data_IF_818975756661
#
_entry.id   IF_818975756661
#
_cell.length_a   1.000
_cell.length_b   1.000
_cell.length_c   1.000
_cell.angle_alpha   90.00
_cell.angle_beta   90.00
_cell.angle_gamma   90.00
#
_symmetry.space_group_name_H-M   'P 1'
#
loop_
_entity.id
_entity.type
_entity.pdbx_description
1 polymer ?
#
# COMPACT_ATOMS: atom_id res chain seq x y z
N UNK A 1 -11.87 2.31 -4.31
CA UNK A 1 -11.48 0.69 -3.79
C UNK A 1 -10.30 1.14 -2.45
N UNK A 2 -9.70 0.00 -1.98
CA UNK A 2 -9.39 0.60 -0.78
C UNK A 2 -7.96 -0.49 -0.94
N UNK A 3 -7.99 -1.80 -1.04
CA UNK A 3 -7.12 -2.70 -1.49
C UNK A 3 -7.39 -4.00 -2.65
N UNK A 4 -6.40 -4.57 -3.05
CA UNK A 4 -6.14 -5.26 -4.29
C UNK A 4 -5.42 -6.20 -3.60
N UNK A 5 -5.68 -7.97 -4.06
CA UNK A 5 -5.02 -8.78 -3.96
C UNK A 5 -4.96 -9.30 -5.64
N UNK A 6 -3.77 -10.16 -5.70
CA UNK A 6 -4.00 -11.26 -7.47
C UNK A 6 -3.47 -12.58 -6.16
N UNK A 7 -4.40 -13.56 -6.25
CA UNK A 7 -4.59 -14.21 -5.68
C UNK A 7 -3.45 -15.62 -6.34
N UNK A 8 -2.73 -16.66 -5.55
CA UNK A 8 -2.21 -18.07 -6.11
C UNK A 8 -2.74 -18.60 -7.49
N UNK A 9 -4.34 -18.58 -7.31
CA UNK A 9 -4.86 -18.88 -8.63
C UNK A 9 -5.26 -17.96 -9.85
N UNK A 10 -4.72 -16.68 -9.84
CA UNK A 10 -4.54 -15.95 -10.42
C UNK A 10 -5.78 -14.53 -10.41
N UNK A 11 -7.20 -15.00 -9.10
CA UNK A 11 -8.19 -13.87 -9.13
C UNK A 11 -7.91 -12.91 -8.76
N UNK A 12 -8.44 -11.47 -9.24
CA UNK A 12 -8.38 -10.07 -8.18
C UNK A 12 -9.37 -10.37 -7.15
N UNK A 13 -9.07 -10.11 -6.35
CA UNK A 13 -9.48 -9.80 -5.13
C UNK A 13 -9.74 -7.86 -5.08
N UNK A 14 -11.03 -7.26 -4.70
CA UNK A 14 -11.01 -5.88 -4.90
C UNK A 14 -11.65 -5.66 -3.56
N UNK A 15 -11.52 -5.02 -2.42
CA UNK A 15 -12.27 -4.14 -1.33
C UNK A 15 -12.26 -2.93 -1.74
N UNK A 16 -13.33 -2.38 -0.97
CA UNK A 16 -14.41 -1.15 -1.47
C UNK A 16 -14.06 -0.23 -0.37
N UNK A 17 -14.47 0.74 0.15
CA UNK A 17 -15.43 1.14 1.45
C UNK A 17 -16.70 1.32 1.25
N UNK A 18 -17.31 0.55 0.57
CA UNK A 18 -18.88 0.09 0.30
C UNK A 18 -19.02 -1.01 0.80
N UNK A 19 -18.28 -1.63 1.63
CA UNK A 19 -18.08 -2.81 1.88
C UNK A 19 -18.28 -4.34 1.22
N UNK A 20 -18.03 -3.99 0.10
CA UNK A 20 -17.97 -5.57 -0.53
C UNK A 20 -16.52 -5.74 -0.81
N UNK A 21 -16.25 -6.88 -0.84
CA UNK A 21 -14.89 -7.89 -1.51
C UNK A 21 -15.70 -8.83 -2.70
N UNK A 22 -14.78 -7.91 -4.01
CA UNK A 22 -15.77 -8.69 -4.90
C UNK A 22 -14.28 -9.67 -5.92
N UNK A 23 -14.32 -10.73 -6.36
CA UNK A 23 -13.74 -11.64 -6.80
C UNK A 23 -13.75 -11.88 -8.16
N UNK A 24 -12.62 -11.60 -9.02
CA UNK A 24 -12.71 -11.37 -10.43
C UNK A 24 -11.80 -12.83 -11.04
N UNK A 25 -11.90 -13.44 -12.01
CA UNK A 25 -11.18 -14.71 -12.66
C UNK A 25 -10.08 -13.95 -13.62
N UNK A 26 -9.25 -14.48 -14.18
CA UNK A 26 -7.87 -14.25 -14.39
C UNK A 26 -8.01 -13.43 -16.15
N UNK A 27 -9.80 -14.00 -16.45
CA UNK A 27 -10.35 -13.27 -17.90
C UNK A 27 -10.61 -12.00 -17.59
N UNK A 28 -10.92 -11.48 -16.03
CA UNK A 28 -11.88 -10.10 -15.96
C UNK A 28 -13.22 -10.29 -15.44
N UNK A 29 -13.67 -11.54 -15.77
CA UNK A 29 -15.17 -11.40 -15.04
C UNK A 29 -15.39 -11.87 -14.07
N UNK A 30 -16.61 -11.04 -13.33
CA UNK A 30 -16.75 -11.41 -12.07
C UNK A 30 -17.20 -12.65 -11.65
N UNK A 31 -16.35 -13.10 -10.68
CA UNK A 31 -16.77 -14.86 -10.11
C UNK A 31 -17.97 -14.65 -9.19
N UNK A 32 -17.77 -13.28 -7.92
CA UNK A 32 -18.58 -12.76 -7.37
C UNK A 32 -18.22 -12.09 -6.31
N UNK A 33 -18.91 -12.04 -5.22
CA UNK A 33 -18.94 -11.40 -4.13
C UNK A 33 -18.77 -12.43 -2.92
N UNK A 34 -17.57 -11.67 -1.38
CA UNK A 34 -17.15 -12.36 -0.69
C UNK A 34 -18.32 -12.33 0.37
N UNK A 35 -19.39 -13.30 0.86
CA UNK A 35 -20.45 -13.21 2.11
C UNK A 35 -19.34 -13.75 3.34
N UNK A 36 -20.14 -13.22 4.42
CA UNK A 36 -20.10 -13.30 5.71
C UNK A 36 -19.60 -14.49 6.55
N UNK A 37 -20.54 -15.19 5.71
CA UNK A 37 -20.49 -16.93 5.49
C UNK A 37 -19.24 -17.61 4.71
N UNK A 38 -18.20 -16.50 4.42
CA UNK A 38 -16.95 -17.37 3.80
C UNK A 38 -17.50 -17.75 2.18
N UNK A 39 -18.95 -17.86 1.71
CA UNK A 39 -19.15 -17.82 0.06
C UNK A 39 -19.19 -16.84 -0.73
N UNK A 40 -18.02 -17.47 -1.92
CA UNK A 40 -18.21 -16.81 -2.66
C UNK A 40 -19.53 -16.54 -3.71
N UNK A 41 -20.42 -16.00 -3.79
CA UNK A 41 -21.90 -16.02 -4.47
C UNK A 41 -22.24 -14.75 -5.27
N UNK A 42 -22.76 -14.85 -5.88
CA UNK A 42 -22.98 -13.80 -7.19
C UNK A 42 -23.78 -12.81 -7.17
N UNK A 43 -24.82 -12.93 -6.24
CA UNK A 43 -25.29 -11.49 -5.41
C UNK A 43 -24.61 -10.68 -4.79
N UNK A 44 -24.85 -9.28 -5.02
CA UNK A 44 -24.48 -8.66 -4.15
C UNK A 44 -24.61 -8.30 -3.07
N UNK A 45 -23.34 -8.92 -1.87
CA UNK A 45 -23.83 -9.03 -0.01
C UNK A 45 -22.57 -8.39 0.28
N UNK A 46 -22.40 -7.39 1.11
CA UNK A 46 -21.75 -6.88 1.83
C UNK A 46 -20.85 -7.76 3.04
N UNK A 47 -19.49 -7.72 3.08
CA UNK A 47 -18.82 -8.70 3.93
C UNK A 47 -18.66 -7.68 5.38
N UNK A 48 -17.97 -7.10 5.80
CA UNK A 48 -17.86 -5.96 6.91
C UNK A 48 -17.27 -4.88 6.29
N UNK A 49 -17.19 -3.87 7.78
CA UNK A 49 -16.74 -2.49 7.06
C UNK A 49 -15.52 -2.49 6.53
N UNK A 50 -14.84 -1.69 5.55
CA UNK A 50 -13.78 -0.92 5.06
C UNK A 50 -12.58 -2.12 4.85
N UNK A 51 -12.57 -2.91 4.30
CA UNK A 51 -10.82 -3.84 4.22
C UNK A 51 -10.08 -3.03 3.84
N UNK A 52 -8.87 -2.76 4.39
CA UNK A 52 -8.31 -1.89 3.92
C UNK A 52 -6.60 -2.65 3.80
N UNK A 53 -6.45 -3.28 4.08
CA UNK A 53 -5.52 -4.47 3.36
C UNK A 53 -5.85 -6.03 3.01
N UNK A 54 -5.06 -6.32 2.29
CA UNK A 54 -5.48 -8.07 1.37
C UNK A 54 -3.87 -8.54 1.76
N UNK A 55 -4.11 -9.73 2.13
CA UNK A 55 -3.04 -10.57 1.74
C UNK A 55 -3.16 -11.98 2.15
N UNK A 56 -2.51 -12.69 0.82
CA UNK A 56 -2.63 -14.23 0.92
C UNK A 56 -1.38 -15.01 1.35
N UNK A 57 -1.26 -15.75 2.37
CA UNK A 57 0.22 -16.23 3.11
C UNK A 57 0.25 -16.93 2.24
N UNK A 58 1.92 -17.62 2.70
CA UNK A 58 2.27 -19.04 2.23
C UNK A 58 1.71 -20.17 2.17
N UNK A 59 0.39 -20.45 3.13
CA UNK A 59 0.24 -21.46 3.03
C UNK A 59 -1.59 -21.37 2.51
N UNK A 60 -1.64 -20.57 1.86
CA UNK A 60 -3.00 -19.98 0.88
C UNK A 60 -4.20 -19.69 1.70
N UNK A 61 -3.98 -18.98 2.91
CA UNK A 61 -4.98 -18.67 3.64
C UNK A 61 -4.95 -16.75 3.13
N UNK A 62 -6.22 -16.38 3.20
CA UNK A 62 -6.10 -14.66 3.14
C UNK A 62 -6.69 -14.20 4.19
N UNK A 63 -5.77 -13.14 4.78
CA UNK A 63 -5.94 -12.54 5.55
C UNK A 63 -6.30 -10.90 5.55
N UNK A 64 -7.62 -10.64 5.82
CA UNK A 64 -8.23 -8.95 5.54
C UNK A 64 -7.89 -8.11 7.07
N UNK A 65 -7.61 -7.26 7.03
CA UNK A 65 -6.79 -6.06 7.49
C UNK A 65 -8.47 -5.26 7.66
N UNK A 66 -9.00 -4.61 8.47
CA UNK A 66 -9.92 -3.87 8.34
C UNK A 66 -9.72 -2.55 9.09
N UNK A 67 -10.77 -1.37 9.09
CA UNK A 67 -10.72 0.05 9.79
C UNK A 67 -10.94 -0.17 11.38
N UNK A 68 -11.61 -1.20 11.74
CA UNK A 68 -12.37 -0.80 12.66
C UNK A 68 -12.84 -2.12 13.67
N UNK A 69 -12.81 -3.29 12.75
CA UNK A 69 -13.08 -4.70 13.60
C UNK A 69 -12.11 -5.49 13.28
N UNK A 70 -11.12 -5.26 13.43
CA UNK A 70 -9.57 -5.95 13.96
C UNK A 70 -9.59 -6.79 12.28
N UNK A 71 -9.20 -8.08 12.28
CA UNK A 71 -8.36 -9.16 11.20
C UNK A 71 -8.88 -10.23 11.01
N UNK A 72 -9.51 -10.63 10.15
CA UNK A 72 -9.66 -11.54 9.32
C UNK A 72 -8.93 -12.82 8.87
N UNK A 73 -9.21 -13.89 8.93
CA UNK A 73 -8.46 -15.00 8.48
C UNK A 73 -9.25 -15.97 7.84
N UNK A 74 -8.95 -16.24 6.57
CA UNK A 74 -10.19 -17.20 5.51
C UNK A 74 -9.14 -18.19 5.45
N UNK A 75 -9.62 -19.38 5.65
CA UNK A 75 -8.93 -20.70 5.28
C UNK A 75 -9.66 -21.27 4.09
N UNK A 76 -9.36 -21.34 3.23
CA UNK A 76 -9.78 -22.39 1.52
C UNK A 76 -10.42 -23.90 2.47
N UNK A 77 -11.95 -23.81 1.93
CA UNK A 77 -12.20 -25.23 2.65
C UNK A 77 -12.86 -25.90 1.39
N UNK A 78 -13.09 -24.89 0.18
CA UNK A 78 -13.82 -25.25 -1.03
C UNK A 78 -13.19 -24.60 -2.15
N UNK A 79 -13.98 -24.67 -3.48
CA UNK A 79 -13.53 -24.42 -4.20
C UNK A 79 -14.31 -22.54 -4.69
N UNK A 80 -15.28 -22.21 -4.00
CA UNK A 80 -15.69 -20.70 -3.23
C UNK A 80 -16.40 -20.74 -2.31
N UNK A 81 -15.29 -21.61 -1.20
CA UNK A 81 -15.96 -21.61 0.37
C UNK A 81 -14.48 -21.56 0.99
N UNK A 82 -14.72 -20.51 2.05
CA UNK A 82 -13.50 -20.24 3.03
C UNK A 82 -14.28 -20.57 4.50
N UNK A 83 -13.64 -20.77 5.49
CA UNK A 83 -13.79 -20.76 6.82
C UNK A 83 -13.24 -19.59 7.42
N UNK A 84 -13.90 -18.64 7.96
CA UNK A 84 -13.87 -17.93 8.42
C UNK A 84 -12.89 -17.52 9.92
N UNK A 85 -12.18 -16.90 10.30
CA UNK A 85 -11.53 -16.67 11.59
C UNK A 85 -11.03 -15.36 11.80
N UNK A 86 -11.94 -15.00 13.25
CA UNK A 86 -12.09 -13.09 13.33
C UNK A 86 -11.06 -12.74 14.68
N UNK A 87 -10.30 -12.19 14.97
CA UNK A 87 -9.45 -11.58 15.66
C UNK A 87 -9.67 -10.19 15.87
N UNK A 88 -9.60 -9.99 17.08
CA UNK A 88 -10.65 -8.34 17.81
C UNK A 88 -9.44 -7.87 18.67
N UNK A 89 -9.23 -6.86 18.86
CA UNK A 89 -8.37 -6.44 20.03
C UNK A 89 -9.40 -6.88 21.41
N UNK A 90 -9.01 -7.41 22.65
CA UNK A 90 -9.46 -7.15 23.85
C UNK A 90 -8.94 -7.28 25.28
N UNK A 91 -9.67 -5.95 25.40
CA UNK A 91 -8.74 -5.00 27.11
C UNK A 91 -8.42 -6.27 28.13
N UNK A 92 -8.96 -7.43 27.98
CA UNK A 92 -8.66 -8.24 29.36
C UNK A 92 -7.82 -9.44 28.71
N UNK A 93 -6.92 -9.25 27.25
CA UNK A 93 -6.46 -10.14 26.50
C UNK A 93 -5.15 -9.32 26.08
N UNK A 94 -3.68 -9.72 26.56
CA UNK A 94 -2.61 -8.92 26.35
C UNK A 94 -1.80 -9.68 25.14
N UNK A 95 -2.70 -10.70 24.50
CA UNK A 95 -1.92 -11.40 23.57
C UNK A 95 -3.26 -11.41 22.27
N UNK A 96 -4.22 -10.51 22.91
CA UNK A 96 -4.99 -9.83 21.03
C UNK A 96 -4.36 -9.23 20.76
N UNK A 97 -5.02 -8.65 19.11
CA UNK A 97 -4.49 -7.40 18.82
C UNK A 97 -3.95 -5.69 19.14
N UNK A 98 -3.21 -5.04 18.88
CA UNK A 98 -3.29 -4.21 19.54
C UNK A 98 -3.89 -2.83 19.24
N UNK A 99 -4.63 -3.22 18.17
CA UNK A 99 -5.78 -2.16 18.00
C UNK A 99 -6.44 -2.98 16.68
N UNK A 100 -8.25 -2.22 16.61
CA UNK A 100 -8.92 -3.00 15.14
C UNK A 100 -8.40 -2.18 14.54
N UNK A 101 -7.58 -1.10 14.02
CA UNK A 101 -7.63 -0.57 12.74
C UNK A 101 -6.59 -0.90 12.00
N UNK A 102 -6.54 -2.04 11.17
CA UNK A 102 -5.49 -2.87 10.35
C UNK A 102 -5.55 -2.07 8.84
N UNK A 103 -4.32 -1.33 8.69
CA UNK A 103 -4.01 -0.56 7.42
C UNK A 103 -3.08 -1.74 7.05
N UNK A 104 -1.92 -2.35 7.39
CA UNK A 104 -0.94 -3.19 6.28
C UNK A 104 -1.11 -4.77 7.03
N UNK A 105 -0.81 -5.60 6.87
CA UNK A 105 -0.14 -6.96 7.22
C UNK A 105 0.25 -6.99 5.41
N UNK A 106 1.94 -7.89 6.01
CA UNK A 106 3.07 -8.43 5.43
C UNK A 106 3.66 -9.62 5.97
N UNK A 107 3.88 -10.54 4.75
CA UNK A 107 4.51 -11.76 5.36
C UNK A 107 5.82 -11.57 4.65
N UNK A 108 6.77 -11.92 5.82
CA UNK A 108 8.54 -11.53 5.36
C UNK A 108 9.16 -12.97 4.78
N UNK A 109 9.74 -12.56 4.43
CA UNK A 109 10.88 -13.81 3.67
C UNK A 109 11.56 -14.99 4.35
N UNK A 110 11.14 -14.64 6.07
CA UNK A 110 11.00 -15.45 6.96
C UNK A 110 10.06 -16.17 7.42
N UNK A 111 8.89 -15.51 6.78
CA UNK A 111 7.24 -16.39 6.88
C UNK A 111 6.73 -15.64 8.26
N UNK A 112 7.65 -14.38 8.85
CA UNK A 112 6.46 -13.73 9.44
C UNK A 112 5.46 -13.42 9.30
N UNK A 113 4.41 -13.25 9.78
CA UNK A 113 3.11 -12.31 8.96
C UNK A 113 3.21 -10.68 10.16
N UNK A 114 3.75 -9.54 10.17
CA UNK A 114 3.51 -8.60 10.45
C UNK A 114 2.24 -7.64 10.18
N UNK A 115 1.92 -7.43 11.20
CA UNK A 115 0.19 -6.24 11.18
C UNK A 115 0.56 -4.82 11.61
N UNK A 116 0.20 -3.93 10.66
CA UNK A 116 0.30 -2.96 10.90
C UNK A 116 -0.74 -1.89 10.90
N UNK A 117 -0.86 -1.64 12.55
CA UNK A 117 -2.22 -1.13 13.45
C UNK A 117 -2.03 0.47 12.86
N UNK A 118 -3.38 0.87 12.69
CA UNK A 118 -3.69 2.50 12.69
C UNK A 118 -4.09 3.33 14.14
N UNK A 119 -2.74 3.10 14.76
CA UNK A 119 -3.39 3.78 16.66
C UNK A 119 -2.79 2.71 17.60
N UNK A 120 -1.67 1.21 17.18
CA UNK A 120 -1.74 0.32 17.73
C UNK A 120 -0.47 -0.12 17.55
N UNK A 121 0.45 0.23 16.32
CA UNK A 121 1.68 0.31 15.83
C UNK A 121 1.92 -1.15 15.83
N UNK A 122 3.15 -1.86 15.43
CA UNK A 122 3.31 -3.03 14.36
C UNK A 122 3.30 -3.81 15.53
N UNK A 123 2.35 -5.41 14.74
CA UNK A 123 2.21 -6.76 15.70
C UNK A 123 2.76 -7.62 15.10
N UNK A 124 3.62 -8.99 15.44
CA UNK A 124 3.62 -9.92 14.95
C UNK A 124 2.79 -11.28 15.09
N UNK A 125 2.61 -11.80 14.42
CA UNK A 125 1.52 -13.24 14.39
C UNK A 125 2.24 -14.15 14.87
N UNK A 126 2.07 -14.58 16.10
CA UNK A 126 2.49 -15.72 16.17
C UNK A 126 1.17 -16.82 16.52
N UNK A 127 2.20 -18.15 16.35
CA UNK A 127 1.04 -19.36 16.03
C UNK A 127 1.52 -20.44 17.04
N UNK A 128 0.87 -20.71 18.03
CA UNK A 128 1.16 -21.92 18.89
C UNK A 128 1.00 -23.88 18.01
N UNK A 129 1.99 -24.20 18.26
CA UNK A 129 1.57 -25.91 17.52
C UNK A 129 0.12 -26.34 17.90
N UNK A 130 -0.34 -25.74 18.82
CA UNK A 130 -1.97 -26.34 19.06
C UNK A 130 -2.84 -25.44 17.98
N UNK A 131 -2.13 -24.54 17.16
CA UNK A 131 -2.77 -23.57 15.97
C UNK A 131 -3.39 -22.21 16.41
N UNK A 132 -3.48 -22.05 18.46
CA UNK A 132 -4.14 -21.34 18.71
C UNK A 132 -3.33 -19.76 18.29
N UNK A 133 -3.78 -18.70 17.56
CA UNK A 133 -2.95 -17.49 16.81
C UNK A 133 -3.09 -16.35 18.46
N UNK A 134 -2.21 -15.53 18.57
CA UNK A 134 -2.07 -14.61 19.18
C UNK A 134 -0.87 -13.91 18.69
N UNK A 135 -0.70 -12.38 19.27
CA UNK A 135 -0.35 -11.15 18.87
C UNK A 135 0.61 -10.93 20.00
N UNK A 136 1.32 -10.26 19.17
CA UNK A 136 3.07 -10.04 19.91
C UNK A 136 2.83 -8.96 19.51
N UNK A 137 3.20 -7.63 20.30
CA UNK A 137 3.65 -6.17 20.45
C UNK A 137 3.97 -5.54 21.59
N UNK A 138 3.91 -3.70 21.22
CA UNK A 138 4.82 -3.34 22.50
C UNK A 138 4.26 -3.46 23.83
N UNK A 139 3.20 -4.04 23.65
CA UNK A 139 2.30 -3.95 25.36
C UNK A 139 2.66 -5.40 25.96
N UNK A 140 3.31 -6.40 25.11
CA UNK A 140 3.66 -7.71 25.74
C UNK A 140 5.04 -8.06 25.29
N UNK A 141 5.58 -8.59 24.05
CA UNK A 141 6.79 -9.33 24.49
C UNK A 141 7.88 -8.45 23.41
N UNK A 142 7.19 -7.44 22.57
CA UNK A 142 7.65 -6.73 21.86
C UNK A 142 7.93 -5.26 22.14
N UNK A 143 8.76 -4.97 23.38
CA UNK A 143 8.67 -3.81 24.50
C UNK A 143 9.68 -3.07 23.72
N UNK A 144 10.48 -2.87 22.89
CA UNK A 144 11.28 -2.20 22.34
C UNK A 144 10.48 -1.49 21.25
N UNK A 145 9.77 -1.99 20.72
CA UNK A 145 8.96 -1.21 19.68
C UNK A 145 8.66 0.12 20.30
N UNK A 146 9.07 1.25 19.14
CA UNK A 146 8.94 2.78 19.59
C UNK A 146 7.76 3.10 19.15
N UNK A 147 6.84 2.94 20.04
CA UNK A 147 5.43 3.06 20.02
C UNK A 147 5.10 4.44 19.99
N UNK A 148 5.94 5.42 20.47
CA UNK A 148 5.37 6.68 20.78
C UNK A 148 5.80 7.44 19.44
N UNK A 149 6.24 6.77 18.46
CA UNK A 149 6.68 7.24 17.41
C UNK A 149 6.19 6.23 15.90
N UNK A 150 6.01 5.21 16.18
CA UNK A 150 5.49 4.01 15.37
C UNK A 150 3.66 3.45 15.71
N UNK A 151 2.70 4.63 15.95
CA UNK A 151 1.64 4.34 16.85
C UNK A 151 0.55 3.80 15.56
N UNK A 152 1.18 4.48 14.25
CA UNK A 152 0.22 4.94 12.94
C UNK A 152 1.05 4.02 11.57
N UNK A 153 1.02 2.73 11.79
CA UNK A 153 1.68 2.15 10.69
C UNK A 153 0.73 1.94 9.55
N UNK A 154 1.40 3.06 8.45
CA UNK A 154 0.36 2.75 6.81
C UNK A 154 0.83 1.21 5.66
N UNK A 155 1.90 1.07 6.04
CA UNK A 155 2.63 0.30 4.76
C UNK A 155 3.94 -0.49 5.78
N UNK A 156 3.85 -1.45 5.25
CA UNK A 156 5.33 -2.61 5.88
C UNK A 156 5.89 -3.23 4.54
N UNK A 157 7.20 -3.51 4.30
CA UNK A 157 7.54 -3.73 3.65
C UNK A 157 9.19 -4.56 3.48
N UNK A 158 9.48 -5.30 3.05
CA UNK A 158 10.92 -5.87 2.95
C UNK A 158 11.66 -5.21 2.06
N UNK A 159 12.80 -4.96 2.11
CA UNK A 159 14.02 -4.39 1.34
C UNK A 159 15.04 -5.79 1.21
N UNK A 160 16.18 -5.39 0.57
CA UNK A 160 17.33 -6.70 0.28
C UNK A 160 17.85 -6.88 1.71
N UNK A 161 18.24 -7.90 1.89
CA UNK A 161 19.07 -8.17 3.45
C UNK A 161 18.14 -8.71 4.03
N UNK A 162 16.97 -8.78 4.30
CA UNK A 162 15.48 -9.37 5.20
C UNK A 162 16.05 -7.98 6.27
N UNK A 163 15.70 -6.80 5.84
CA UNK A 163 15.56 -5.63 6.03
C UNK A 163 13.75 -5.20 6.20
N UNK A 164 12.95 -5.45 7.60
CA UNK A 164 12.05 -4.59 7.30
C UNK A 164 11.55 -3.11 7.28
N UNK A 165 10.90 -2.89 6.46
CA UNK A 165 10.41 -1.39 6.73
C UNK A 165 9.14 -0.96 6.72
N UNK A 166 9.26 0.53 8.19
CA UNK A 166 7.37 0.05 8.75
C UNK A 166 7.28 1.51 8.58
N UNK A 167 6.68 1.67 7.17
CA UNK A 167 6.11 3.22 6.82
C UNK A 167 5.17 3.98 8.01
N UNK A 168 5.51 4.80 8.91
CA UNK A 168 4.58 5.37 9.54
C UNK A 168 3.95 6.91 9.43
N UNK A 169 2.92 7.36 9.85
CA UNK A 169 2.67 9.06 9.81
C UNK A 169 3.80 10.09 10.74
N UNK A 170 5.01 9.13 11.27
CA UNK A 170 5.74 9.83 11.94
C UNK A 170 7.41 9.59 11.13
N UNK A 171 6.90 8.89 9.97
CA UNK A 171 8.95 8.67 9.55
C UNK A 171 8.54 6.96 9.49
N UNK A 172 9.59 6.58 9.07
CA UNK A 172 10.16 5.11 8.49
C UNK A 172 11.31 4.80 9.85
N UNK A 173 10.02 3.64 10.24
CA UNK A 173 11.21 2.60 10.98
C UNK A 173 11.84 1.39 10.49
N UNK A 174 12.95 0.78 10.63
CA UNK A 174 13.65 -0.13 10.02
C UNK A 174 13.98 -0.94 10.94
N UNK A 175 13.82 -2.25 10.79
CA UNK A 175 14.32 -3.29 11.67
C UNK A 175 15.30 -4.69 11.19
N UNK A 176 16.34 -5.43 11.42
CA UNK A 176 16.29 -7.05 10.91
C UNK A 176 15.45 -7.80 11.63
N UNK A 177 15.39 -8.41 10.30
CA UNK A 177 14.01 -9.66 9.99
C UNK A 177 15.20 -11.32 10.40
N UNK A 178 16.31 -10.78 10.91
CA UNK A 178 17.36 -11.95 11.57
C UNK A 178 17.09 -11.43 12.73
N UNK A 179 16.33 -12.16 13.23
CA UNK A 179 16.36 -12.37 15.19
C UNK A 179 16.36 -13.59 15.37
N UNK A 180 16.41 -14.08 16.59
CA UNK A 180 16.56 -15.28 17.01
C UNK A 180 15.40 -14.88 18.34
N UNK A 181 15.27 -13.56 19.25
CA UNK A 181 14.64 -13.37 20.35
C UNK A 181 14.21 -11.77 19.92
N UNK A 182 12.74 -11.73 20.30
CA UNK A 182 11.92 -10.37 20.01
C UNK A 182 13.04 -8.91 20.28
N UNK A 183 13.89 -9.30 22.06
CA UNK A 183 14.82 -8.51 22.44
C UNK A 183 15.75 -8.19 21.56
N UNK A 184 16.16 -8.78 20.61
CA UNK A 184 17.03 -8.15 20.24
C UNK A 184 16.84 -7.51 18.84
N UNK A 185 15.19 -7.49 18.39
CA UNK A 185 15.02 -6.70 17.43
C UNK A 185 15.77 -4.82 17.75
N UNK A 186 16.57 -4.72 17.49
CA UNK A 186 16.81 -2.75 16.90
C UNK A 186 16.27 -2.42 15.90
N UNK A 187 15.21 -1.50 16.58
CA UNK A 187 14.66 0.12 15.61
C UNK A 187 15.31 1.16 15.62
N UNK A 188 15.90 1.36 13.88
CA UNK A 188 16.08 2.88 13.55
C UNK A 188 14.73 3.10 13.27
N UNK A 189 15.37 5.36 13.50
CA UNK A 189 14.28 6.04 13.00
C UNK A 189 14.77 6.52 12.05
N UNK A 190 14.18 7.13 11.11
CA UNK A 190 14.47 8.18 9.78
C UNK A 190 13.25 9.03 9.68
N UNK A 191 13.47 10.15 9.24
CA UNK A 191 12.33 11.00 9.73
C UNK A 191 12.94 12.79 8.83
N UNK A 192 12.08 13.01 8.29
CA UNK A 192 12.37 14.50 7.79
C UNK A 192 13.74 15.25 8.66
N UNK A 193 15.32 15.62 8.36
CA UNK A 193 15.50 16.56 9.16
C UNK A 193 15.69 18.39 8.32
N UNK A 194 14.69 19.27 8.97
CA UNK A 194 15.22 20.65 8.45
C UNK A 194 16.82 20.96 7.56
N UNK A 195 16.28 21.09 6.78
CA UNK A 195 17.79 21.70 6.17
C UNK A 195 18.98 20.89 5.64
N UNK A 196 18.35 19.43 5.51
CA UNK A 196 18.92 18.05 5.04
C UNK A 196 18.67 17.35 4.34
N UNK A 197 18.75 17.81 2.92
CA UNK A 197 18.50 17.71 1.65
C UNK A 197 18.27 16.10 1.23
N UNK A 198 18.89 15.37 2.00
CA UNK A 198 18.97 13.59 1.85
C UNK A 198 18.19 12.95 3.09
N UNK A 199 17.81 13.35 3.58
CA UNK A 199 16.34 13.19 4.80
C UNK A 199 15.36 12.73 3.68
N UNK A 200 14.54 12.30 4.66
CA UNK A 200 13.14 12.14 3.78
C UNK A 200 12.48 13.64 3.45
N UNK A 201 11.63 13.67 2.42
CA UNK A 201 10.93 14.73 1.81
C UNK A 201 9.62 15.18 3.00
N UNK A 202 9.29 14.21 3.70
CA UNK A 202 7.66 14.57 4.52
C UNK A 202 8.02 12.94 5.49
N UNK A 203 7.31 13.00 6.76
CA UNK A 203 7.79 11.86 7.76
C UNK A 203 5.84 11.17 7.62
N UNK A 204 5.26 11.77 6.99
CA UNK A 204 3.79 10.70 6.58
C UNK A 204 3.75 9.52 5.38
N UNK A 205 4.21 8.63 5.35
CA UNK A 205 4.66 7.35 4.52
C UNK A 205 3.30 6.75 4.31
N UNK A 206 3.09 6.65 3.20
CA UNK A 206 2.43 6.11 2.37
C UNK A 206 3.03 4.68 1.71
N UNK A 207 3.84 4.37 1.04
CA UNK A 207 4.15 3.29 0.56
C UNK A 207 5.57 3.25 0.31
N UNK A 208 5.79 2.01 0.52
CA UNK A 208 7.07 1.63 0.32
C UNK A 208 7.16 0.37 -0.76
N UNK A 209 8.33 0.74 -1.52
CA UNK A 209 8.38 -0.19 -2.71
C UNK A 209 9.92 -0.23 -3.43
N UNK A 210 10.51 -1.28 -3.51
CA UNK A 210 11.62 -1.93 -3.64
C UNK A 210 11.15 -2.81 -5.12
N UNK A 211 11.89 -1.82 -6.52
CA UNK A 211 12.13 -2.37 -7.76
C UNK A 211 12.69 -3.42 -7.76
N UNK A 212 12.57 -4.27 -9.05
CA UNK A 212 13.50 -5.60 -9.54
C UNK A 212 14.76 -5.14 -9.23
N UNK A 213 14.90 -4.30 -9.24
CA UNK A 213 16.63 -3.74 -9.18
C UNK A 213 17.21 -3.37 -7.93
N UNK A 214 16.10 -3.70 -6.95
CA UNK A 214 17.09 -4.11 -5.69
C UNK A 214 16.76 -2.85 -4.88
N UNK A 215 16.40 -1.49 -5.44
CA UNK A 215 16.18 -0.21 -5.31
C UNK A 215 15.17 0.21 -4.18
N UNK A 216 15.59 0.92 -3.71
CA UNK A 216 14.22 1.01 -2.62
C UNK A 216 13.43 2.41 -2.55
N UNK A 217 11.89 2.42 -2.95
CA UNK A 217 11.50 3.62 -2.79
C UNK A 217 10.47 4.32 -1.69
N UNK A 218 10.57 5.44 -0.72
CA UNK A 218 9.50 5.77 0.03
C UNK A 218 8.71 6.62 -0.54
N UNK A 219 7.24 6.60 -0.64
CA UNK A 219 5.79 7.81 -0.95
C UNK A 219 6.07 8.16 0.16
N UNK A 220 5.95 9.17 0.31
CA UNK A 220 5.81 10.16 1.47
C UNK A 220 4.10 10.90 1.03
N UNK A 221 3.40 11.49 1.75
CA UNK A 221 2.24 11.96 1.47
C UNK A 221 2.96 13.41 1.54
N UNK A 222 2.37 14.44 0.78
CA UNK A 222 3.15 15.79 0.46
C UNK A 222 4.75 15.92 0.29
N UNK A 223 5.53 14.77 -0.26
CA UNK A 223 6.49 14.37 -0.30
C UNK A 223 7.41 14.10 -1.76
N UNK A 224 6.29 13.52 -2.18
CA UNK A 224 6.56 12.44 -3.60
C UNK A 224 7.17 11.97 -3.00
N UNK A 225 8.44 11.07 -4.06
CA UNK A 225 9.36 10.09 -3.99
C UNK A 225 10.40 10.07 -3.27
N UNK A 226 11.09 9.64 -2.26
CA UNK A 226 12.45 9.57 -1.89
C UNK A 226 13.34 8.01 -2.30
N UNK A 227 14.00 8.30 -3.65
CA UNK A 227 14.83 6.88 -3.55
C UNK A 227 15.99 6.54 -2.90
N UNK A 228 15.80 5.45 -1.67
CA UNK A 228 17.13 5.29 -1.30
C UNK A 228 18.52 5.72 -1.88
N UNK A 229 19.24 5.76 -1.39
CA UNK A 229 20.62 5.86 -1.60
C UNK A 229 21.88 5.26 -0.92
N UNK A 230 21.53 5.10 0.19
CA UNK A 230 22.46 4.58 1.25
C UNK A 230 22.33 3.21 1.63
N UNK A 231 23.24 2.31 1.48
CA UNK A 231 23.84 0.95 1.12
C UNK A 231 23.09 0.03 2.69
N UNK A 232 22.94 0.60 3.28
CA UNK A 232 22.76 0.06 4.98
C UNK A 232 21.64 0.74 5.26
N UNK A 233 20.24 0.07 5.46
CA UNK A 233 19.24 0.47 5.83
C UNK A 233 18.83 0.33 7.51
N UNK A 234 19.68 -0.23 8.17
CA UNK A 234 19.71 -0.42 9.50
C UNK A 234 20.36 0.90 10.25
N UNK A 235 19.86 1.75 10.28
CA UNK A 235 20.28 3.28 10.80
C UNK A 235 19.74 4.39 10.95
N UNK A 236 19.76 5.44 11.74
CA UNK A 236 18.86 6.37 11.81
C UNK A 236 19.73 7.81 11.08
N UNK A 237 20.23 7.45 9.98
CA UNK A 237 20.96 8.47 9.25
C UNK A 237 20.72 7.56 7.60
N UNK A 238 19.34 6.95 7.12
CA UNK A 238 19.19 6.80 5.91
C UNK A 238 19.76 8.08 4.79
N UNK A 239 20.16 7.93 3.67
CA UNK A 239 20.24 9.15 2.28
C UNK A 239 19.02 8.54 1.71
N UNK A 240 18.84 9.79 1.20
CA UNK A 240 17.47 9.55 0.31
C UNK A 240 17.80 10.33 -0.76
N UNK A 241 17.99 10.09 -1.96
CA UNK A 241 17.76 11.21 -3.21
C UNK A 241 16.11 11.38 -3.34
N UNK A 242 15.57 13.03 -2.80
CA UNK A 242 14.40 13.39 -3.20
C UNK A 242 13.84 13.81 -4.68
N UNK A 243 12.66 13.49 -5.12
CA UNK A 243 11.58 13.65 -6.16
C UNK A 243 10.47 14.24 -6.15
N UNK A 244 10.02 15.65 -6.34
CA UNK A 244 8.94 16.63 -6.06
C UNK A 244 8.20 17.00 -7.69
N UNK A 245 7.85 18.16 -7.61
CA UNK A 245 7.45 18.94 -8.52
C UNK A 245 8.20 19.68 -9.10
N UNK A 246 8.89 20.21 -8.49
CA UNK A 246 10.63 20.48 -9.13
C UNK A 246 11.63 19.73 -9.91
N UNK A 247 11.38 18.30 -9.88
CA UNK A 247 11.99 17.64 -10.52
C UNK A 247 10.88 16.89 -11.75
N UNK A 248 9.81 17.44 -11.55
CA UNK A 248 9.40 17.08 -13.01
C UNK A 248 7.94 16.27 -12.42
N UNK A 249 7.05 15.97 -11.04
CA UNK A 249 6.79 15.00 -10.66
C UNK A 249 5.35 15.65 -10.69
N UNK A 250 4.19 14.74 -11.23
CA UNK A 250 2.80 15.72 -11.70
C UNK A 250 2.52 16.17 -10.53
N UNK A 251 2.81 16.03 -8.63
CA UNK A 251 2.07 16.38 -7.57
C UNK A 251 2.86 15.89 -6.66
N UNK A 252 3.06 16.51 -5.50
CA UNK A 252 3.68 16.19 -4.49
C UNK A 252 2.80 15.31 -3.37
N UNK A 253 1.40 15.06 -3.60
CA UNK A 253 0.49 14.53 -2.98
C UNK A 253 0.62 12.58 -3.50
N UNK A 254 1.74 12.03 -3.66
CA UNK A 254 1.91 10.97 -4.13
C UNK A 254 1.52 9.74 -2.85
N UNK A 255 0.82 8.69 -3.56
CA UNK A 255 -0.02 7.86 -2.95
C UNK A 255 1.20 6.54 -2.93
N UNK A 256 1.31 6.23 -4.07
CA UNK A 256 1.44 4.75 -4.58
C UNK A 256 2.99 4.79 -6.02
N UNK A 257 3.80 3.54 -5.44
CA UNK A 257 4.30 3.52 -7.04
C UNK A 257 4.47 1.80 -7.00
N UNK A 258 4.33 1.57 -8.56
CA UNK A 258 4.43 0.63 -9.56
C UNK A 258 5.27 0.32 -10.09
N UNK A 259 5.95 -0.80 -10.64
CA UNK A 259 6.78 -1.51 -11.45
C UNK A 259 6.09 -2.25 -12.96
N UNK A 260 6.26 -1.60 -14.01
CA UNK A 260 5.48 -2.96 -15.05
C UNK A 260 5.96 -4.25 -15.00
N UNK A 261 5.55 -4.41 -15.79
CA UNK A 261 6.04 -6.13 -16.37
C UNK A 261 7.21 -5.41 -17.70
N UNK A 262 7.27 -4.45 -18.06
CA UNK A 262 8.65 -3.61 -18.75
C UNK A 262 9.55 -3.15 -18.07
N UNK A 263 9.55 -2.95 -16.73
CA UNK A 263 10.42 -2.62 -15.38
C UNK A 263 10.54 -1.01 -15.57
N UNK A 264 9.25 -0.26 -16.37
CA UNK A 264 8.86 0.91 -16.14
C UNK A 264 8.31 0.99 -14.53
N UNK A 265 8.83 2.72 -13.71
CA UNK A 265 8.34 2.74 -12.67
C UNK A 265 7.42 3.68 -12.65
N UNK A 266 6.15 3.65 -12.20
CA UNK A 266 4.97 4.63 -12.37
C UNK A 266 4.48 4.66 -10.90
N UNK A 267 4.52 6.14 -10.60
CA UNK A 267 4.09 6.87 -9.03
C UNK A 267 2.73 7.67 -9.39
N UNK A 268 1.81 7.08 -8.69
CA UNK A 268 0.21 7.09 -8.63
C UNK A 268 0.04 8.67 -7.56
N UNK A 269 -0.47 9.85 -8.24
CA UNK A 269 -0.35 10.14 -7.40
C UNK A 269 -2.19 11.10 -7.60
N UNK A 270 -3.25 11.65 -6.31
CA UNK A 270 -4.06 11.82 -6.42
C UNK A 270 -5.38 11.87 -8.02
N UNK A 271 -4.25 13.05 -8.69
CA UNK A 271 -5.30 13.21 -10.07
C UNK A 271 -4.04 12.61 -11.14
N UNK A 272 -3.24 12.17 -10.63
CA UNK A 272 -1.97 11.71 -12.22
C UNK A 272 -1.13 10.33 -12.10
N UNK A 273 -1.08 10.08 -13.17
CA UNK A 273 0.20 8.76 -13.00
C UNK A 273 1.53 9.10 -13.70
N UNK A 274 2.42 9.11 -13.28
CA UNK A 274 3.69 9.82 -13.59
C UNK A 274 4.52 8.37 -13.77
N UNK A 275 5.01 8.16 -15.13
CA UNK A 275 6.21 7.15 -15.48
C UNK A 275 7.57 7.86 -15.34
N UNK A 276 8.49 7.19 -13.85
CA UNK A 276 9.44 7.78 -13.35
C UNK A 276 10.65 6.87 -14.42
N UNK A 277 11.49 7.68 -14.71
CA UNK A 277 12.94 6.82 -15.50
C UNK A 277 13.81 7.39 -14.59
N UNK A 278 14.45 6.37 -13.82
CA UNK A 278 15.69 6.44 -12.74
C UNK A 278 16.71 6.80 -13.23
N UNK A 279 16.94 6.37 -14.29
CA UNK A 279 18.46 6.65 -14.75
C UNK A 279 18.66 8.02 -15.83
N UNK A 280 17.12 8.50 -15.53
CA UNK A 280 17.61 10.16 -16.32
C UNK A 280 17.01 11.49 -15.43
N UNK A 281 16.56 10.22 -14.28
CA UNK A 281 15.96 11.15 -13.00
C UNK A 281 14.69 12.15 -13.70
N UNK A 282 13.63 11.76 -14.35
CA UNK A 282 12.91 12.41 -15.43
C UNK A 282 11.48 11.66 -15.39
N UNK A 283 10.47 12.20 -15.82
CA UNK A 283 8.82 12.05 -14.78
C UNK A 283 8.34 11.94 -16.54
N UNK A 284 7.51 11.09 -16.79
CA UNK A 284 6.59 11.53 -17.84
C UNK A 284 4.76 11.24 -16.82
N UNK A 285 4.18 12.24 -17.45
CA UNK A 285 3.00 12.70 -16.47
C UNK A 285 1.91 12.42 -17.33
N UNK A 286 0.68 11.55 -17.03
CA UNK A 286 -0.64 11.06 -17.48
C UNK A 286 -1.54 11.97 -16.48
N UNK A 287 -2.44 12.86 -17.11
CA UNK A 287 -3.37 13.45 -16.24
C UNK A 287 -4.62 12.76 -16.96
N UNK A 288 -4.99 11.06 -16.29
CA UNK A 288 -6.41 10.64 -16.67
C UNK A 288 -7.60 11.22 -16.41
N UNK A 289 -7.85 12.09 -15.45
CA UNK A 289 -8.35 12.66 -14.85
C UNK A 289 -9.74 13.66 -16.13
N UNK A 290 -8.74 14.03 -17.19
CA UNK A 290 -9.19 14.91 -17.80
C UNK A 290 -9.95 14.09 -19.01
N UNK A 291 -9.94 12.88 -19.13
CA UNK A 291 -10.30 11.85 -20.34
C UNK A 291 -11.67 10.96 -20.23
N UNK A 292 -11.45 10.90 -18.26
CA UNK A 292 -12.61 9.98 -18.15
C UNK A 292 -13.57 10.74 -16.64
N UNK A 293 -14.86 11.04 -16.56
CA UNK A 293 -15.28 11.92 -15.42
C UNK A 293 -14.50 11.69 -14.44
N UNK A 294 -14.07 12.86 -13.46
CA UNK A 294 -13.39 13.41 -12.19
C UNK A 294 -13.61 12.40 -11.46
N UNK A 295 -12.39 11.90 -11.26
CA UNK A 295 -12.36 10.91 -10.03
C UNK A 295 -11.20 11.57 -9.44
N UNK A 296 -10.87 10.80 -8.53
CA UNK A 296 -9.51 10.59 -8.07
C UNK A 296 -9.14 9.36 -7.30
N UNK A 297 -7.79 9.50 -7.23
CA UNK A 297 -6.92 7.81 -7.17
C UNK A 297 -6.74 7.53 -5.49
N UNK A 298 -6.88 6.49 -5.03
CA UNK A 298 -6.90 6.15 -3.77
C UNK A 298 -5.85 5.32 -2.83
N UNK A 299 -5.63 5.92 -1.96
CA UNK A 299 -4.65 4.95 -1.38
C UNK A 299 -4.40 3.41 -1.34
N UNK A 300 -5.21 2.97 -2.42
CA UNK A 300 -5.11 1.25 -2.74
C UNK A 300 -3.87 1.06 -3.24
N UNK A 301 -2.50 0.03 -2.53
CA UNK A 301 -1.68 -0.14 -3.36
C UNK A 301 -2.12 -0.83 -4.73
N UNK A 302 -1.16 -0.40 -5.76
CA UNK A 302 -1.45 -0.70 -6.88
C UNK A 302 -0.83 -2.50 -7.15
N UNK A 303 -1.39 -3.12 -8.08
CA UNK A 303 -0.86 -4.47 -8.31
C UNK A 303 -1.14 -4.47 -9.89
N UNK A 304 -0.06 -5.74 -10.61
CA UNK A 304 -0.30 -5.81 -12.03
C UNK A 304 -1.12 -6.84 -11.96
N UNK A 305 -2.44 -7.35 -12.59
CA UNK A 305 -3.27 -8.47 -13.14
C UNK A 305 -2.46 -9.52 -13.60
N UNK A 306 -2.73 -10.43 -13.97
CA UNK A 306 -3.12 -11.85 -14.72
C UNK A 306 -2.74 -11.06 -16.11
N UNK A 307 -3.26 -10.08 -16.46
CA UNK A 307 -3.38 -9.53 -17.44
C UNK A 307 -2.15 -8.28 -18.41
N UNK A 308 -1.52 -8.69 -17.65
CA UNK A 308 -0.20 -7.42 -17.22
C UNK A 308 -0.58 -5.93 -17.22
N UNK A 309 -1.94 -6.13 -16.40
CA UNK A 309 -2.64 -4.76 -16.78
C UNK A 309 -2.33 -4.09 -15.15
N UNK A 310 -1.96 -3.10 -14.84
CA UNK A 310 -1.79 -2.05 -13.76
C UNK A 310 -2.99 -1.68 -13.14
N UNK A 311 -3.56 -2.44 -11.93
CA UNK A 311 -4.84 -2.60 -11.16
C UNK A 311 -4.65 -0.77 -10.55
N UNK A 312 -5.39 0.19 -10.47
CA UNK A 312 -5.65 1.45 -9.77
C UNK A 312 -6.76 1.53 -8.99
N UNK A 313 -6.92 2.32 -7.88
CA UNK A 313 -7.72 2.10 -6.73
C UNK A 313 -8.36 3.73 -6.70
N UNK A 314 -9.45 3.75 -6.81
CA UNK A 314 -10.27 5.32 -7.30
C UNK A 314 -11.28 5.27 -6.36
N UNK A 315 -12.05 6.72 -5.89
CA UNK A 315 -12.73 6.83 -5.06
C UNK A 315 -14.13 6.43 -5.41
N UNK A 316 -14.13 5.97 -6.89
CA UNK A 316 -15.25 5.55 -7.68
C UNK A 316 -15.50 3.86 -8.08
N UNK A 317 -13.93 3.36 -7.80
CA UNK A 317 -13.78 1.98 -8.17
C UNK A 317 -12.48 1.91 -8.02
N UNK A 318 -12.36 0.79 -9.69
CA UNK A 318 -10.82 0.89 -10.05
C UNK A 318 -10.61 0.90 -11.38
N UNK A 319 -9.38 1.55 -12.00
CA UNK A 319 -8.81 1.53 -12.97
C UNK A 319 -8.62 0.43 -13.36
N UNK A 320 -8.53 -0.21 -15.23
CA UNK A 320 -7.05 -0.94 -15.87
C UNK A 320 -6.45 -0.20 -16.76
N UNK A 321 -5.34 -0.07 -16.42
CA UNK A 321 -4.22 0.35 -17.75
C UNK A 321 -3.22 -0.30 -17.88
N UNK A 322 -3.33 -0.16 -19.26
CA UNK A 322 -2.38 -1.07 -19.88
C UNK A 322 -0.95 -0.04 -20.01
N UNK A 323 0.31 -0.27 -19.49
CA UNK A 323 1.23 0.84 -19.74
C UNK A 323 1.82 0.83 -21.20
N UNK A 324 1.49 -0.47 -21.53
CA UNK A 324 1.95 -0.42 -23.40
C UNK A 324 1.04 0.41 -24.08
N UNK A 325 -0.08 1.06 -23.87
CA UNK A 325 -1.46 1.67 -24.80
C UNK A 325 -1.17 3.21 -24.70
N UNK A 326 -0.18 3.46 -23.33
CA UNK A 326 -0.08 5.17 -23.13
C UNK A 326 0.76 5.74 -23.49
N UNK A 327 0.21 6.89 -24.49
CA UNK A 327 0.56 7.33 -25.04
C UNK A 327 0.24 8.89 -24.77
N UNK A 328 0.79 9.79 -25.02
CA UNK A 328 0.62 11.04 -24.87
C UNK A 328 0.40 11.56 -26.11
N UNK A 329 -1.07 12.56 -25.87
CA UNK A 329 -1.89 13.25 -27.05
C UNK A 329 -0.46 14.16 -28.03
N UNK A 330 -0.28 13.76 -28.84
CA UNK A 330 0.41 14.37 -29.82
C UNK A 330 -0.35 16.10 -30.05
N UNK A 331 -1.83 15.87 -29.91
CA UNK A 331 -2.46 16.86 -30.45
C UNK A 331 -2.41 18.27 -29.68
N UNK A 332 -1.79 19.47 -29.82
CA UNK A 332 -1.85 20.80 -29.06
C UNK A 332 -3.23 21.20 -29.68
N UNK A 333 -4.05 21.60 -28.78
CA UNK A 333 -5.49 22.63 -29.06
C UNK A 333 -4.86 23.51 -29.40
N UNK A 334 -5.27 24.28 -30.63
CA UNK A 334 -5.35 25.36 -30.91
C UNK A 334 -5.89 26.20 -30.00
N UNK A 335 -4.97 27.59 -29.39
CA UNK A 335 -5.70 28.86 -28.58
C UNK A 335 -6.65 29.46 -29.62
N UNK A 336 -7.80 28.99 -29.17
CA UNK A 336 -8.89 30.39 -29.75
C UNK A 336 -9.50 31.24 -29.10
N UNK A 337 -9.35 32.50 -29.05
CA UNK A 337 -9.35 33.76 -28.67
C UNK A 337 -11.29 34.11 -28.19
N UNK A 338 -11.84 33.60 -28.03
CA UNK A 338 -13.29 33.80 -28.04
C UNK A 338 -14.01 35.01 -27.45
N UNK A 339 -12.74 35.89 -27.04
CA UNK A 339 -13.36 36.79 -26.86
C UNK A 339 -12.09 38.09 -26.45
N UNK A 340 -12.36 39.58 -26.76
CA UNK A 340 -11.22 40.44 -26.03
C UNK A 340 -12.16 41.36 -25.60
N UNK A 341 -12.04 41.27 -24.01
CA UNK A 341 -12.68 42.57 -23.12
C UNK A 341 -11.36 43.40 -22.69
N UNK A 342 -11.44 44.74 -23.37
CA UNK A 342 -10.76 45.98 -22.85
C UNK A 342 -11.47 47.07 -21.79
N UNK A 343 -10.60 47.07 -20.71
CA UNK A 343 -11.16 47.81 -19.63
C UNK A 343 -12.55 47.33 -19.01
N UNK A 344 -12.89 45.42 -19.15
CA UNK A 344 -14.23 45.18 -18.76
C UNK A 344 -15.47 45.21 -19.39
N UNK A 345 -14.85 45.82 -20.92
CA UNK A 345 -15.91 45.52 -21.97
C UNK A 345 -15.73 44.94 -23.31
N UNK A 346 -16.56 43.86 -23.71
CA UNK A 346 -16.41 43.75 -24.65
C UNK A 346 -16.55 44.37 -25.92
N UNK A 347 -15.70 43.67 -26.71
CA UNK A 347 -15.53 44.66 -28.19
C UNK A 347 -15.69 43.41 -29.25
#
# INVERSE_FOLDING_TARGET
TRAFLQDSNKRLWTASKSNYIQIFAPDGNLVGYLSKQGNIIKEKQSFYNGVYSILEDKDGNIWLGTKEIGLFQLKKTGANHYSIHHFEHQTNDPYSLSSNSIYAIFQDSRNNIWIGCYGGGLNLLAQAKDGKVSFIHSNNELRNYPIAYGMKVRNIAEAPGGVILVGTTNGLLTFSNNFERLEEIKFYRNIRRPGDKNSLSANDIMHIYTDKNKTTYIISFTGGVNKVISPNLLNENIQFRNYDKNNGLASDLALSMIEDTQNQLWVVSEIALSKFDPAKETFENYELSSIYQEFNFSEALPIINARNQIILGTDKGFLEVSPEKMRKSSYVPPIVFTGLKIQGHST
#
